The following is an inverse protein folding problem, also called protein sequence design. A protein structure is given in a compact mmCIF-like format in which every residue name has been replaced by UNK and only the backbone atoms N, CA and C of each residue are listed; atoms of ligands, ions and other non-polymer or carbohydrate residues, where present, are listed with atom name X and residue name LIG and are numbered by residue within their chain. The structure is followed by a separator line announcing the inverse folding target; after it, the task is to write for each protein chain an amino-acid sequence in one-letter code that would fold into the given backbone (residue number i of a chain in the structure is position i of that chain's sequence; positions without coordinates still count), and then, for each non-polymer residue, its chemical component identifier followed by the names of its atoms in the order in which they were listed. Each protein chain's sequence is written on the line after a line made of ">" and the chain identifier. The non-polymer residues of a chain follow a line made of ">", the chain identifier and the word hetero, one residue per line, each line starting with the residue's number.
data_IF_452666829723
#
_entry.id   IF_452666829723
#
_cell.length_a   1.000
_cell.length_b   1.000
_cell.length_c   1.000
_cell.angle_alpha   90.00
_cell.angle_beta   90.00
_cell.angle_gamma   90.00
#
_symmetry.space_group_name_H-M   'P 1'
#
loop_
_entity.id
_entity.type
_entity.pdbx_description
1 polymer ?
#
# COMPACT_ATOMS: atom_id res chain seq x y z
N UNK A 1 -28.67 36.07 -15.29
CA UNK A 1 -28.51 34.14 -15.38
C UNK A 1 -30.37 33.91 -14.99
N UNK A 2 -31.33 32.87 -15.74
CA UNK A 2 -32.19 32.59 -15.50
C UNK A 2 -31.86 31.63 -14.51
N UNK A 3 -33.22 31.44 -13.67
CA UNK A 3 -33.26 30.60 -12.56
C UNK A 3 -32.62 29.20 -12.99
N UNK A 4 -33.35 28.66 -14.29
CA UNK A 4 -32.70 27.11 -14.69
C UNK A 4 -31.24 27.34 -14.79
N UNK A 5 -30.27 28.18 -15.42
CA UNK A 5 -29.31 28.09 -15.50
C UNK A 5 -28.94 27.39 -14.18
N UNK A 6 -28.83 28.81 -13.06
CA UNK A 6 -28.25 28.69 -12.14
C UNK A 6 -28.68 27.04 -11.15
N UNK A 7 -29.82 26.33 -11.45
CA UNK A 7 -29.75 25.29 -11.20
C UNK A 7 -29.28 24.08 -11.77
N UNK A 8 -28.89 24.08 -13.09
CA UNK A 8 -28.56 23.80 -14.11
C UNK A 8 -27.12 23.21 -13.55
N UNK A 9 -26.27 24.02 -13.08
CA UNK A 9 -25.06 24.24 -11.85
C UNK A 9 -24.91 23.81 -11.24
N UNK A 10 -25.82 24.05 -10.01
CA UNK A 10 -25.84 23.68 -8.81
C UNK A 10 -25.80 22.10 -9.53
N UNK A 11 -26.49 21.07 -10.06
CA UNK A 11 -26.84 19.85 -10.51
C UNK A 11 -25.30 19.31 -11.16
N UNK A 12 -24.50 20.07 -11.50
CA UNK A 12 -23.53 19.98 -12.86
C UNK A 12 -22.36 19.41 -11.49
N UNK A 13 -22.40 20.67 -10.64
CA UNK A 13 -20.88 20.09 -9.43
C UNK A 13 -21.48 19.21 -9.00
N UNK A 14 -22.20 19.28 -8.04
CA UNK A 14 -22.74 18.01 -7.04
C UNK A 14 -22.62 16.62 -8.06
N UNK A 15 -23.44 16.93 -9.07
CA UNK A 15 -22.84 15.23 -9.60
C UNK A 15 -21.25 14.82 -9.75
N UNK A 16 -20.61 15.99 -10.44
CA UNK A 16 -18.72 15.72 -10.57
C UNK A 16 -18.12 15.74 -9.14
N UNK A 17 -18.90 16.53 -7.66
CA UNK A 17 -18.41 15.77 -6.70
C UNK A 17 -18.55 14.49 -6.15
N UNK A 18 -19.87 14.13 -6.46
CA UNK A 18 -19.96 12.68 -6.36
C UNK A 18 -19.31 11.76 -7.01
N UNK A 19 -18.94 11.73 -8.49
CA UNK A 19 -17.97 11.18 -8.84
C UNK A 19 -16.42 11.32 -8.16
N UNK A 20 -16.35 12.41 -8.34
CA UNK A 20 -14.86 12.49 -7.30
C UNK A 20 -14.74 11.91 -6.10
N UNK A 21 -15.81 11.86 -4.92
CA UNK A 21 -15.50 10.87 -4.32
C UNK A 21 -15.60 9.83 -4.29
N UNK A 22 -16.43 9.18 -4.89
CA UNK A 22 -16.36 6.84 -5.20
C UNK A 22 -15.10 7.57 -5.63
N UNK A 23 -14.29 8.09 -6.67
CA UNK A 23 -13.19 7.77 -7.30
C UNK A 23 -11.75 8.08 -6.31
N UNK A 24 -12.07 8.87 -5.18
CA UNK A 24 -10.94 9.09 -4.22
C UNK A 24 -11.41 7.64 -3.29
N UNK A 25 -12.40 7.27 -2.83
CA UNK A 25 -13.19 6.45 -1.86
C UNK A 25 -12.23 4.95 -2.26
N UNK A 26 -12.53 4.67 -4.06
CA UNK A 26 -11.86 4.20 -4.33
C UNK A 26 -10.58 3.23 -4.21
N UNK A 27 -9.55 4.51 -4.32
CA UNK A 27 -8.08 4.82 -4.69
C UNK A 27 -7.82 4.33 -3.33
N UNK A 28 -8.51 4.98 -2.70
CA UNK A 28 -8.21 4.86 -1.14
C UNK A 28 -8.40 3.54 -0.93
N UNK A 29 -8.98 2.69 -1.13
CA UNK A 29 -9.58 1.52 -0.87
C UNK A 29 -8.58 0.35 -1.01
N UNK A 30 -8.23 0.87 -2.25
CA UNK A 30 -6.98 -0.23 -3.14
C UNK A 30 -5.81 0.04 -2.30
N UNK A 31 -5.40 1.35 -2.28
CA UNK A 31 -4.29 1.27 -1.13
C UNK A 31 -3.87 0.54 -0.24
N UNK A 32 -5.12 0.96 0.82
CA UNK A 32 -5.60 0.38 1.80
C UNK A 32 -5.34 -1.36 1.98
N UNK A 33 -5.40 -2.04 1.14
CA UNK A 33 -5.52 -2.94 0.77
C UNK A 33 -4.14 -3.85 0.19
N UNK A 34 -3.82 -2.77 -0.62
CA UNK A 34 -2.12 -3.17 -0.82
C UNK A 34 -1.01 -3.04 0.23
N UNK A 35 -1.36 -1.97 1.46
CA UNK A 35 -0.46 -1.61 2.51
C UNK A 35 -0.95 -2.44 3.29
N UNK A 36 -1.67 -3.35 3.41
CA UNK A 36 -2.38 -4.18 4.98
C UNK A 36 -1.24 -6.10 4.07
N UNK A 37 -1.58 -5.98 2.92
CA UNK A 37 -1.05 -7.18 2.11
C UNK A 37 0.52 -6.98 2.31
N UNK A 38 1.09 -6.01 1.80
CA UNK A 38 2.60 -5.89 1.74
C UNK A 38 3.06 -6.18 3.63
N UNK A 39 2.15 -5.11 4.22
CA UNK A 39 2.95 -5.19 5.60
C UNK A 39 2.54 -6.29 6.30
N UNK A 40 1.59 -7.39 5.88
CA UNK A 40 1.25 -8.54 5.98
C UNK A 40 2.44 -9.56 6.32
N UNK A 41 2.67 -9.57 4.72
CA UNK A 41 3.97 -9.98 4.24
C UNK A 41 4.75 -10.17 4.88
N UNK A 42 5.33 -8.89 5.20
CA UNK A 42 6.37 -8.36 5.66
C UNK A 42 6.92 -9.04 7.20
N UNK A 43 5.82 -8.82 7.74
CA UNK A 43 5.89 -9.34 9.03
C UNK A 43 5.93 -10.66 9.12
N UNK A 44 5.53 -11.64 8.43
CA UNK A 44 5.75 -13.23 8.58
C UNK A 44 6.80 -13.41 8.16
N UNK A 45 7.46 -12.69 6.78
CA UNK A 45 8.75 -13.04 6.15
C UNK A 45 9.90 -12.11 7.01
N UNK A 46 9.67 -11.52 8.18
CA UNK A 46 10.70 -11.21 9.33
C UNK A 46 10.49 -12.04 10.32
N UNK A 47 9.17 -12.63 10.84
CA UNK A 47 9.34 -13.52 12.02
C UNK A 47 10.02 -15.18 11.33
N UNK A 48 9.93 -15.46 9.72
CA UNK A 48 10.36 -16.76 9.50
C UNK A 48 12.09 -16.39 9.73
N UNK A 49 12.53 -15.47 9.27
CA UNK A 49 13.92 -15.02 9.13
C UNK A 49 14.60 -15.01 10.49
N UNK A 50 13.58 -14.28 11.46
CA UNK A 50 14.32 -14.21 13.03
C UNK A 50 14.00 -15.34 13.82
N UNK A 51 13.03 -16.17 13.53
CA UNK A 51 12.97 -17.36 13.98
C UNK A 51 14.01 -18.57 13.47
N UNK A 52 14.41 -18.68 12.60
CA UNK A 52 14.29 -20.10 11.34
C UNK A 52 16.46 -19.59 10.90
N UNK A 53 16.30 -18.67 10.41
CA UNK A 53 17.51 -17.83 9.84
C UNK A 53 18.59 -16.90 10.08
N UNK A 54 18.21 -16.28 11.18
CA UNK A 54 19.06 -15.15 12.26
C UNK A 54 20.28 -16.65 12.77
N UNK A 55 20.78 -16.11 12.87
CA UNK A 55 22.03 -16.43 13.98
C UNK A 55 22.35 -15.46 15.35
N UNK A 56 22.93 -16.26 16.33
CA UNK A 56 22.66 -15.52 18.04
C UNK A 56 23.43 -14.00 17.49
N UNK A 57 22.70 -13.21 17.96
CA UNK A 57 23.07 -11.94 18.27
C UNK A 57 22.65 -11.05 16.75
N UNK A 58 22.82 -11.54 16.24
CA UNK A 58 21.74 -10.91 14.27
C UNK A 58 20.38 -10.72 14.77
N UNK A 59 20.47 -9.26 13.77
CA UNK A 59 18.93 -8.36 13.87
C UNK A 59 18.47 -9.38 12.26
N UNK A 60 17.28 -9.52 12.39
CA UNK A 60 16.77 -9.75 11.17
C UNK A 60 16.82 -8.93 9.81
N UNK A 61 17.42 -7.95 9.74
CA UNK A 61 18.08 -6.90 8.66
C UNK A 61 19.32 -7.70 8.31
N UNK A 62 20.34 -7.52 9.24
CA UNK A 62 21.51 -8.40 8.61
C UNK A 62 21.36 -9.65 8.53
N UNK A 63 20.38 -10.87 8.90
CA UNK A 63 20.20 -12.03 8.46
C UNK A 63 19.87 -11.83 7.00
N UNK A 64 18.65 -11.23 6.83
CA UNK A 64 18.36 -10.92 5.29
C UNK A 64 19.97 -10.32 4.69
N UNK A 65 20.31 -9.54 4.65
CA UNK A 65 21.44 -8.78 4.18
C UNK A 65 22.68 -9.98 3.90
N UNK A 66 22.94 -10.75 4.70
CA UNK A 66 23.90 -12.02 4.35
C UNK A 66 23.17 -12.79 3.78
N UNK A 67 22.23 -13.48 4.03
CA UNK A 67 21.35 -13.87 3.07
C UNK A 67 21.50 -13.83 1.46
N UNK A 68 20.73 -12.73 1.27
CA UNK A 68 21.26 -12.04 -0.13
C UNK A 68 22.56 -11.85 -0.65
N UNK A 69 23.61 -11.22 0.27
CA UNK A 69 24.87 -11.24 -0.51
C UNK A 69 25.63 -12.59 -0.22
N UNK A 70 25.07 -13.60 0.30
CA UNK A 70 25.81 -15.21 -0.03
C UNK A 70 24.97 -15.75 -1.37
N UNK A 71 23.89 -15.56 -1.78
CA UNK A 71 22.46 -15.47 -3.32
C UNK A 71 23.52 -14.98 -4.23
N UNK A 72 24.11 -13.75 -3.77
CA UNK A 72 24.52 -13.31 -5.42
C UNK A 72 25.89 -13.13 -5.65
N UNK A 73 26.70 -13.87 -4.98
CA UNK A 73 28.11 -14.64 -4.90
C UNK A 73 28.29 -15.64 -5.74
N UNK A 74 27.23 -16.42 -5.71
CA UNK A 74 27.65 -17.88 -6.42
C UNK A 74 27.67 -17.78 -8.17
N UNK A 75 28.14 -17.24 -8.69
CA UNK A 75 28.27 -16.97 -10.11
C UNK A 75 30.04 -17.01 -10.07
#
# INVERSE_FOLDING_TARGET
>A
MSKIADTNDKIAIAVTKGYKSVENTVVGGYQAVEKAVVGGYKKIENGFVDTFLAKDGETVDEAKHRITSCMTEKD
#
